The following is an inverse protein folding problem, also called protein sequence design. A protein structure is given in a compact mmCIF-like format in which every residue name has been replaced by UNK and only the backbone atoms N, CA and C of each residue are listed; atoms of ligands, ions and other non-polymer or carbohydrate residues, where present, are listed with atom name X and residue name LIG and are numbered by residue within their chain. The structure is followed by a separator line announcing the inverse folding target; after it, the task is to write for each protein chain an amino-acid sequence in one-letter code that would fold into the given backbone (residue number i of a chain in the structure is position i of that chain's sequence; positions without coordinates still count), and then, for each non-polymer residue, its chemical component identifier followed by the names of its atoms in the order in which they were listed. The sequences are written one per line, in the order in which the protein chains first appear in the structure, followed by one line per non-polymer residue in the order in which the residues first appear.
data_IF_832640499447
#
_entry.id   IF_832640499447
#
_cell.length_a   1.000
_cell.length_b   1.000
_cell.length_c   1.000
_cell.angle_alpha   90.00
_cell.angle_beta   90.00
_cell.angle_gamma   90.00
#
_symmetry.space_group_name_H-M   'P 1'
#
loop_
_entity.id
_entity.type
_entity.pdbx_description
1 polymer ?
#
# COMPACT_ATOMS: atom_id res chain seq x y z
N UNK A 1 20.04 53.22 20.33
CA UNK A 1 19.45 51.62 21.42
C UNK A 1 18.01 50.79 20.58
N UNK A 2 17.02 51.18 20.18
CA UNK A 2 15.88 50.79 19.14
C UNK A 2 16.19 49.82 18.04
N UNK A 3 17.19 49.99 17.31
CA UNK A 3 17.64 49.15 16.70
C UNK A 3 18.66 48.38 16.93
N UNK A 4 19.17 48.38 18.23
CA UNK A 4 20.63 47.40 18.69
C UNK A 4 19.28 46.05 19.18
N UNK A 5 18.06 46.44 19.91
CA UNK A 5 17.61 45.24 20.60
C UNK A 5 16.53 44.37 19.59
N UNK A 6 16.02 45.23 18.39
CA UNK A 6 15.43 44.83 17.12
C UNK A 6 16.27 43.21 16.81
N UNK A 7 17.71 43.93 16.98
CA UNK A 7 18.51 43.06 15.86
C UNK A 7 19.04 41.85 16.97
N UNK A 8 19.00 42.08 18.00
CA UNK A 8 19.14 40.95 19.57
C UNK A 8 17.63 39.88 19.54
N UNK A 9 16.67 40.57 19.31
CA UNK A 9 15.26 39.82 18.89
C UNK A 9 15.28 39.10 17.72
N UNK A 10 16.08 39.72 16.62
CA UNK A 10 15.98 37.98 15.81
C UNK A 10 17.14 37.47 15.75
N UNK A 11 18.20 37.36 16.37
CA UNK A 11 19.09 36.62 16.76
C UNK A 11 18.71 35.36 17.59
N UNK A 12 17.79 35.55 18.45
CA UNK A 12 17.18 34.54 19.42
C UNK A 12 15.94 34.14 19.38
N UNK A 13 15.51 34.33 18.01
CA UNK A 13 14.73 33.62 17.09
C UNK A 13 15.43 32.19 16.57
N UNK A 14 16.67 32.52 16.09
CA UNK A 14 17.00 31.50 15.72
C UNK A 14 17.95 30.50 16.40
N UNK A 15 18.14 30.39 17.29
CA UNK A 15 17.83 28.80 18.41
C UNK A 15 16.43 28.16 17.92
N UNK A 16 16.44 27.78 17.20
CA UNK A 16 15.39 26.56 16.74
C UNK A 16 16.27 25.73 17.30
N UNK A 17 15.69 25.26 18.61
CA UNK A 17 16.09 24.02 19.19
C UNK A 17 15.40 23.04 18.97
N UNK A 18 16.51 22.21 17.52
CA UNK A 18 15.67 21.21 16.90
C UNK A 18 15.40 19.69 17.62
N UNK A 19 13.79 20.32 18.25
CA UNK A 19 13.15 19.45 18.60
C UNK A 19 12.68 18.34 17.78
N UNK A 20 13.03 17.12 17.76
CA UNK A 20 12.29 16.26 16.48
C UNK A 20 10.93 16.66 16.59
N UNK A 21 9.91 16.45 15.50
CA UNK A 21 8.67 16.63 15.58
C UNK A 21 7.86 15.93 16.04
N UNK A 22 7.16 15.77 16.90
CA UNK A 22 6.49 15.18 18.08
C UNK A 22 5.40 14.60 17.54
N UNK A 23 4.83 12.47 17.76
CA UNK A 23 4.48 12.34 16.76
C UNK A 23 2.86 12.50 17.04
N UNK A 24 2.03 12.13 15.77
CA UNK A 24 0.77 13.22 16.05
C UNK A 24 -0.38 11.70 16.93
N UNK A 25 -1.30 12.28 17.77
CA UNK A 25 -2.03 11.49 18.36
C UNK A 25 -3.79 11.23 17.61
N UNK A 26 -3.81 11.78 16.49
CA UNK A 26 -5.25 11.90 15.81
C UNK A 26 -4.59 10.92 15.01
N UNK A 27 -5.46 9.83 14.42
CA UNK A 27 -4.91 9.12 13.72
C UNK A 27 -5.85 9.73 11.80
N UNK A 28 -7.03 10.40 11.96
CA UNK A 28 -7.40 11.12 10.63
C UNK A 28 -6.83 12.34 10.50
N UNK A 29 -6.05 13.04 11.24
CA UNK A 29 -5.32 13.99 10.88
C UNK A 29 -4.37 13.96 10.65
N UNK A 30 -3.96 12.62 11.22
CA UNK A 30 -2.40 11.97 10.23
C UNK A 30 -2.47 11.35 9.01
N UNK A 31 -3.64 10.44 8.98
CA UNK A 31 -3.86 10.55 7.36
C UNK A 31 -4.12 11.28 6.40
N UNK A 32 -4.87 12.29 6.87
CA UNK A 32 -4.79 13.23 6.09
C UNK A 32 -3.28 14.05 5.70
N UNK A 33 -2.90 14.35 6.50
CA UNK A 33 -1.35 15.13 6.24
C UNK A 33 -0.38 14.07 5.63
N UNK A 34 -0.99 12.38 5.60
CA UNK A 34 0.34 11.26 4.66
C UNK A 34 -0.47 11.55 3.49
N UNK A 35 -0.93 11.85 3.17
CA UNK A 35 -2.11 11.84 1.89
C UNK A 35 -1.50 13.19 1.15
N UNK A 36 -1.41 14.16 1.88
CA UNK A 36 -0.77 16.12 1.40
C UNK A 36 0.86 15.72 1.42
N UNK A 37 1.50 14.80 2.00
CA UNK A 37 2.71 14.32 1.45
C UNK A 37 3.09 13.41 0.99
N UNK A 38 2.11 12.69 -0.05
CA UNK A 38 2.61 11.49 -0.32
C UNK A 38 3.29 10.27 0.28
N UNK A 39 2.82 10.05 1.79
CA UNK A 39 3.32 9.36 2.88
C UNK A 39 2.77 8.58 2.89
N UNK A 40 3.19 7.12 3.50
CA UNK A 40 2.75 6.00 4.58
C UNK A 40 2.47 6.63 5.84
N UNK A 41 1.25 6.36 6.58
CA UNK A 41 1.25 6.31 8.03
C UNK A 41 2.00 5.29 8.87
N UNK A 42 2.96 5.54 9.85
CA UNK A 42 3.24 4.82 10.72
C UNK A 42 2.66 5.02 12.03
N UNK A 43 2.14 3.87 12.34
CA UNK A 43 0.71 3.81 13.95
C UNK A 43 1.53 2.97 14.50
N UNK A 44 1.60 3.31 16.21
CA UNK A 44 1.16 2.02 16.93
C UNK A 44 0.19 2.94 18.09
N UNK A 45 0.28 1.58 19.08
CA UNK A 45 -0.66 1.16 19.83
C UNK A 45 -0.28 2.29 20.66
N UNK A 46 -1.02 3.18 21.88
CA UNK A 46 -0.73 3.80 23.43
C UNK A 46 -0.14 3.04 23.93
N UNK A 47 -0.14 1.81 24.37
CA UNK A 47 -0.04 1.13 25.25
C UNK A 47 1.34 0.74 25.09
N UNK A 48 2.17 0.56 23.58
CA UNK A 48 3.73 0.16 23.36
C UNK A 48 4.36 1.38 23.26
N UNK A 49 3.66 2.78 23.62
CA UNK A 49 4.60 4.14 24.31
C UNK A 49 5.50 3.96 26.08
N UNK A 50 4.46 2.86 26.62
CA UNK A 50 4.34 2.82 28.23
C UNK A 50 5.85 2.21 28.71
N UNK A 51 6.40 1.87 27.86
CA UNK A 51 7.65 1.35 28.44
C UNK A 51 8.82 1.68 27.14
N UNK A 52 9.99 1.31 27.58
CA UNK A 52 10.90 1.59 25.76
C UNK A 52 10.67 1.19 24.86
N UNK A 53 10.51 1.47 23.86
CA UNK A 53 10.37 0.48 22.59
C UNK A 53 11.53 0.27 21.68
N UNK A 54 12.25 -0.55 22.16
CA UNK A 54 13.56 -0.64 21.34
C UNK A 54 13.30 -1.12 20.22
N UNK A 55 14.76 -0.63 19.41
CA UNK A 55 14.23 -0.69 17.76
C UNK A 55 16.29 -0.81 17.45
N UNK A 56 16.25 -1.84 16.07
CA UNK A 56 17.05 -1.86 15.10
C UNK A 56 16.87 -0.55 14.19
N UNK A 57 18.47 -0.36 13.96
CA UNK A 57 18.84 0.96 12.35
C UNK A 57 20.41 0.20 12.34
N UNK A 58 20.19 0.67 10.63
CA UNK A 58 21.79 0.07 10.70
C UNK A 58 22.04 1.77 10.38
N UNK A 59 23.47 1.80 10.74
CA UNK A 59 24.03 3.47 11.05
C UNK A 59 24.54 3.61 9.05
N UNK A 60 24.84 4.89 9.49
CA UNK A 60 25.52 5.44 8.07
C UNK A 60 26.39 4.44 7.34
N UNK A 61 27.45 3.32 8.37
CA UNK A 61 28.32 2.59 7.03
C UNK A 61 27.33 1.43 7.27
N UNK A 62 26.62 0.93 7.83
CA UNK A 62 25.34 -0.12 7.19
C UNK A 62 25.81 -1.03 8.54
N UNK A 63 25.93 -0.98 9.69
CA UNK A 63 26.39 -1.21 10.59
C UNK A 63 24.85 -1.53 11.75
N UNK A 64 24.39 -2.69 11.89
CA UNK A 64 23.31 -2.35 12.69
C UNK A 64 23.57 -1.86 14.28
N UNK A 65 22.88 -1.09 14.87
CA UNK A 65 22.79 -0.60 16.04
C UNK A 65 21.34 -0.91 17.21
N UNK A 66 21.52 -0.93 17.82
CA UNK A 66 20.30 -0.90 18.80
C UNK A 66 19.94 0.55 19.26
N UNK A 67 18.55 1.08 19.32
CA UNK A 67 18.19 2.19 20.05
C UNK A 67 17.30 1.83 20.87
N UNK A 68 17.61 2.13 21.99
CA UNK A 68 16.36 2.08 23.10
C UNK A 68 15.19 2.38 23.37
N UNK A 69 14.82 3.10 23.16
CA UNK A 69 13.83 3.83 22.61
C UNK A 69 13.30 4.61 21.57
N UNK A 70 12.41 4.33 20.44
CA UNK A 70 11.65 4.33 19.56
C UNK A 70 11.05 6.02 19.33
N UNK A 71 10.32 6.22 20.76
CA UNK A 71 9.76 7.53 20.52
C UNK A 71 10.76 8.61 21.34
N UNK A 72 11.79 8.44 22.12
CA UNK A 72 12.52 8.84 22.88
C UNK A 72 13.75 9.51 21.43
N UNK A 73 13.94 8.79 21.18
CA UNK A 73 15.41 8.82 19.92
C UNK A 73 15.32 10.11 19.06
N UNK A 74 16.09 11.54 19.40
CA UNK A 74 16.38 12.84 18.93
C UNK A 74 17.09 12.21 17.33
N UNK A 75 17.53 11.13 17.52
CA UNK A 75 17.94 10.40 15.89
C UNK A 75 17.44 10.21 15.10
N UNK A 76 15.93 8.99 15.58
CA UNK A 76 15.21 8.52 14.77
C UNK A 76 14.02 9.34 14.52
N UNK A 77 13.34 9.70 15.34
CA UNK A 77 12.19 10.93 14.88
C UNK A 77 12.36 11.38 13.40
N UNK A 78 13.60 12.13 13.23
CA UNK A 78 13.58 12.85 12.40
C UNK A 78 13.30 12.00 10.59
N UNK A 79 14.13 11.28 10.86
CA UNK A 79 14.26 9.90 9.78
C UNK A 79 12.67 9.40 9.70
N UNK A 80 12.10 9.13 10.59
CA UNK A 80 10.83 8.66 10.86
C UNK A 80 9.67 9.27 10.10
N UNK A 81 9.65 10.62 10.60
CA UNK A 81 8.96 11.90 9.99
C UNK A 81 9.29 12.28 8.45
N UNK A 82 10.68 11.91 7.63
CA UNK A 82 10.97 11.98 6.46
C UNK A 82 10.51 11.07 5.73
N UNK A 83 10.37 9.73 5.86
CA UNK A 83 9.63 8.58 5.22
C UNK A 83 8.05 8.65 5.57
N UNK A 84 7.18 8.77 6.79
CA UNK A 84 6.09 8.36 7.07
C UNK A 84 5.74 9.75 7.61
N UNK A 85 4.15 9.70 8.27
CA UNK A 85 3.71 10.14 9.34
C UNK A 85 3.61 9.80 10.32
N UNK A 86 3.97 9.77 11.93
CA UNK A 86 3.51 8.61 12.52
C UNK A 86 2.83 9.24 13.62
N UNK A 87 2.07 8.34 14.03
CA UNK A 87 0.88 8.36 15.18
C UNK A 87 0.99 7.61 15.70
N UNK A 88 0.71 8.02 17.24
CA UNK A 88 0.35 7.13 18.71
C UNK A 88 -0.93 7.37 18.17
N UNK A 89 -1.84 6.47 18.38
CA UNK A 89 -3.37 5.98 18.63
C UNK A 89 -3.74 5.22 19.70
N UNK A 90 -5.23 6.28 20.39
CA UNK A 90 -5.14 5.77 21.79
C UNK A 90 -6.37 4.14 21.80
N UNK A 91 -5.97 3.66 22.62
CA UNK A 91 -6.68 2.04 22.94
C UNK A 91 -7.99 2.40 23.21
N UNK A 92 -8.67 3.83 23.12
CA UNK A 92 -10.33 4.25 23.52
C UNK A 92 -10.71 4.16 21.71
N UNK A 93 -9.99 4.04 20.72
CA UNK A 93 -10.24 3.77 19.43
C UNK A 93 -10.11 2.15 19.20
N UNK A 94 -9.44 1.56 19.36
CA UNK A 94 -9.12 0.19 19.28
C UNK A 94 -11.06 -0.77 18.87
N UNK A 95 -12.12 -0.32 19.35
CA UNK A 95 -13.36 -1.44 19.60
C UNK A 95 -13.61 -0.66 17.99
N UNK A 96 -13.67 0.68 17.48
CA UNK A 96 -14.39 1.50 16.69
C UNK A 96 -13.17 1.03 15.17
N UNK A 97 -12.35 1.13 15.78
CA UNK A 97 -11.39 0.33 14.23
C UNK A 97 -11.51 -1.05 14.00
N UNK A 98 -11.18 -1.91 14.87
CA UNK A 98 -11.62 -2.81 14.97
C UNK A 98 -13.04 -4.00 14.50
N UNK A 99 -14.00 -2.57 14.96
CA UNK A 99 -15.39 -3.07 14.27
C UNK A 99 -15.74 -2.91 12.34
N UNK A 100 -14.76 -2.08 12.23
CA UNK A 100 -14.38 -1.68 10.74
C UNK A 100 -13.57 -2.51 9.87
N UNK A 101 -13.12 -3.69 11.03
CA UNK A 101 -12.36 -4.69 10.09
C UNK A 101 -12.71 -6.36 10.77
N UNK A 102 -13.49 -6.43 11.42
CA UNK A 102 -13.96 -7.84 12.25
C UNK A 102 -14.72 -8.33 10.87
N UNK A 103 -14.17 -9.63 10.29
CA UNK A 103 -14.78 -10.41 9.90
C UNK A 103 -14.39 -10.09 8.28
N UNK A 104 -13.79 -9.11 8.28
CA UNK A 104 -13.50 -8.72 6.87
C UNK A 104 -11.93 -8.99 6.13
N UNK A 105 -11.06 -9.31 7.02
CA UNK A 105 -9.98 -9.42 7.09
C UNK A 105 -9.31 -10.58 7.58
N UNK A 106 -7.99 -11.22 6.79
CA UNK A 106 -7.17 -12.19 7.22
C UNK A 106 -6.91 -12.77 8.62
N UNK A 107 -6.41 -14.41 9.39
CA UNK A 107 -6.23 -14.12 10.52
C UNK A 107 -4.74 -13.44 10.72
N UNK A 108 -3.82 -12.94 9.36
CA UNK A 108 -2.45 -12.53 9.64
C UNK A 108 -2.58 -11.12 9.73
N UNK A 109 -3.89 -10.32 9.02
CA UNK A 109 -3.88 -8.94 9.83
C UNK A 109 -4.60 -9.04 10.80
N UNK A 110 -5.79 -9.91 11.01
CA UNK A 110 -5.99 -9.45 13.01
C UNK A 110 -5.19 -9.24 13.82
N UNK A 111 -3.73 -10.29 13.49
CA UNK A 111 -2.82 -10.46 14.33
C UNK A 111 -2.07 -9.52 14.41
N UNK A 112 -1.58 -8.94 13.38
CA UNK A 112 -0.73 -7.74 12.93
C UNK A 112 -1.86 -6.67 13.63
N UNK A 113 -3.02 -6.15 13.59
CA UNK A 113 -3.77 -5.72 14.08
C UNK A 113 -3.92 -5.16 15.21
N UNK A 114 -3.99 -6.60 16.10
CA UNK A 114 -3.91 -6.59 17.47
C UNK A 114 -2.36 -6.49 18.55
N UNK A 115 -1.30 -6.56 17.84
CA UNK A 115 -0.12 -6.63 18.28
C UNK A 115 0.60 -5.06 18.41
N UNK A 116 1.70 -5.20 19.38
CA UNK A 116 2.06 -3.79 19.63
C UNK A 116 3.11 -3.43 18.86
N UNK A 117 3.38 -4.27 17.41
CA UNK A 117 4.38 -3.64 16.61
C UNK A 117 3.93 -2.17 15.57
N UNK A 118 4.89 -2.25 14.97
CA UNK A 118 4.25 -1.10 14.13
C UNK A 118 3.45 -1.38 13.26
N UNK A 119 2.70 -0.56 12.98
CA UNK A 119 1.81 -0.94 11.67
C UNK A 119 2.03 0.29 10.32
N UNK A 120 2.55 0.02 8.95
CA UNK A 120 2.67 1.06 7.84
C UNK A 120 1.18 0.97 7.76
N UNK A 121 0.47 1.81 7.43
CA UNK A 121 -0.80 1.95 6.66
C UNK A 121 -0.77 2.65 5.78
N UNK A 122 -1.82 2.53 5.07
CA UNK A 122 -1.92 3.77 3.95
C UNK A 122 -2.64 4.44 4.53
N UNK A 123 -3.09 6.17 3.61
CA UNK A 123 -3.74 6.80 4.11
C UNK A 123 -5.67 6.63 4.85
N UNK A 124 -6.02 5.36 3.93
CA UNK A 124 -7.26 5.22 4.08
C UNK A 124 -7.23 4.08 5.10
N UNK A 125 -6.31 3.35 6.24
CA UNK A 125 -6.55 3.12 7.24
C UNK A 125 -6.03 1.57 6.96
N UNK A 126 -5.50 1.19 5.78
CA UNK A 126 -5.19 -0.16 5.78
C UNK A 126 -3.70 -0.94 5.93
N UNK A 127 -3.58 -1.97 6.89
CA UNK A 127 -1.95 -1.80 6.92
C UNK A 127 -1.38 -2.99 5.75
N UNK A 128 -0.40 -2.14 5.67
CA UNK A 128 0.45 -3.01 4.42
C UNK A 128 1.83 -3.93 4.97
N UNK A 129 2.33 -3.98 6.34
CA UNK A 129 3.56 -4.38 6.86
C UNK A 129 2.62 -6.09 7.85
N UNK A 130 1.95 -6.90 6.83
CA UNK A 130 2.06 -8.07 7.62
C UNK A 130 2.97 -9.32 8.41
N UNK A 131 3.99 -8.87 7.40
CA UNK A 131 4.73 -9.84 8.03
C UNK A 131 5.43 -9.75 9.25
N UNK A 132 5.32 -10.97 10.30
CA UNK A 132 5.87 -11.36 11.31
C UNK A 132 7.31 -11.52 10.98
N UNK A 133 8.18 -10.87 11.88
CA UNK A 133 9.32 -10.82 12.02
C UNK A 133 9.82 -11.77 12.97
N UNK A 134 10.59 -12.93 13.23
CA UNK A 134 10.97 -13.71 14.07
C UNK A 134 12.43 -12.56 15.00
N UNK A 135 12.82 -11.81 14.49
CA UNK A 135 13.13 -10.81 15.51
C UNK A 135 12.67 -10.27 16.64
N UNK A 136 13.64 -10.44 18.05
CA UNK A 136 13.07 -9.51 18.85
C UNK A 136 13.05 -8.02 18.99
N UNK A 137 13.57 -7.22 18.31
CA UNK A 137 13.18 -5.79 18.19
C UNK A 137 13.15 -5.61 16.82
N UNK A 138 12.08 -4.59 15.78
CA UNK A 138 11.96 -4.20 14.61
C UNK A 138 13.08 -3.48 13.98
N UNK A 139 13.16 -3.68 12.72
CA UNK A 139 14.51 -3.00 12.32
C UNK A 139 13.87 -1.49 11.52
N UNK A 140 13.70 -0.77 11.81
CA UNK A 140 13.26 1.02 10.96
C UNK A 140 13.77 0.89 9.59
N UNK A 141 14.93 0.84 9.41
CA UNK A 141 15.70 1.05 8.14
C UNK A 141 15.01 -0.01 7.62
N UNK A 142 15.03 -1.26 7.46
CA UNK A 142 13.61 -2.53 7.11
C UNK A 142 12.95 -1.90 6.53
N UNK A 143 12.08 -1.31 7.34
CA UNK A 143 10.63 -0.79 7.70
C UNK A 143 10.50 0.48 6.97
N UNK A 144 11.79 0.91 6.66
CA UNK A 144 12.12 2.63 5.57
C UNK A 144 12.04 1.88 4.20
N UNK A 145 13.18 1.19 3.93
CA UNK A 145 13.40 0.58 2.80
C UNK A 145 11.93 -0.29 1.85
N UNK A 146 11.47 -0.55 2.86
CA UNK A 146 10.48 -1.48 2.22
C UNK A 146 8.90 -0.79 2.29
N UNK A 147 9.06 0.40 2.99
CA UNK A 147 7.14 0.94 3.03
C UNK A 147 7.80 2.48 2.90
N UNK A 148 8.20 2.89 3.17
CA UNK A 148 9.08 3.96 2.84
C UNK A 148 8.29 5.07 1.49
N UNK A 149 7.53 4.64 0.97
CA UNK A 149 6.92 4.65 -0.54
C UNK A 149 6.58 6.24 -0.78
N UNK A 150 7.40 6.62 -1.86
CA UNK A 150 6.40 8.01 -2.10
C UNK A 150 4.88 7.37 -3.05
N UNK A 151 3.70 7.79 -1.89
CA UNK A 151 2.69 7.45 -2.30
C UNK A 151 1.75 8.68 -3.59
N UNK A 152 2.60 9.48 -4.30
CA UNK A 152 2.13 10.22 -5.41
C UNK A 152 1.72 9.37 -6.41
N UNK A 153 2.02 8.69 -6.51
CA UNK A 153 1.73 7.79 -8.10
C UNK A 153 0.24 7.36 -7.67
N UNK A 154 -0.06 7.04 -6.61
CA UNK A 154 -1.88 6.54 -5.78
C UNK A 154 -2.49 7.72 -5.82
N UNK A 155 -2.16 9.11 -5.56
CA UNK A 155 -2.59 10.21 -5.18
C UNK A 155 -4.47 10.16 -6.02
N UNK A 156 -4.41 10.02 -6.71
CA UNK A 156 -5.91 10.28 -7.48
C UNK A 156 -6.76 9.19 -7.11
N UNK A 157 -6.70 7.90 -6.95
CA UNK A 157 -7.28 6.75 -6.49
C UNK A 157 -7.31 6.90 -5.34
N UNK A 158 -6.22 7.40 -4.06
CA UNK A 158 -6.63 7.44 -3.07
C UNK A 158 -7.52 8.37 -2.76
N UNK A 159 -7.76 9.75 -2.98
CA UNK A 159 -8.53 11.10 -3.26
C UNK A 159 -10.15 10.51 -3.56
N UNK A 160 -9.60 9.60 -5.01
CA UNK A 160 -11.41 9.39 -4.99
C UNK A 160 -12.07 8.15 -4.13
N UNK A 161 -11.50 7.34 -3.60
CA UNK A 161 -12.10 6.47 -2.91
C UNK A 161 -12.44 6.98 -1.21
N UNK A 162 -11.78 7.93 -1.09
CA UNK A 162 -11.86 7.99 0.26
C UNK A 162 -13.27 9.91 0.00
N UNK A 163 -13.45 10.04 -1.17
CA UNK A 163 -14.22 11.19 -1.19
C UNK A 163 -15.45 10.55 -1.29
N UNK A 164 -15.72 9.42 -2.05
CA UNK A 164 -16.74 7.97 -2.33
C UNK A 164 -16.45 6.70 -2.32
N UNK A 165 -16.90 5.98 -1.73
CA UNK A 165 -16.85 4.79 -1.77
C UNK A 165 -17.74 3.68 -1.85
N UNK A 166 -17.29 3.65 -3.44
CA UNK A 166 -18.11 2.96 -4.21
C UNK A 166 -17.38 1.71 -4.70
N UNK A 167 -18.23 0.74 -5.78
CA UNK A 167 -17.72 0.28 -6.67
C UNK A 167 -16.11 0.45 -7.46
N UNK A 168 -16.26 1.53 -8.57
CA UNK A 168 -15.56 1.98 -8.98
C UNK A 168 -14.57 2.85 -8.81
N UNK A 169 -14.62 3.51 -7.14
CA UNK A 169 -13.18 4.47 -6.86
C UNK A 169 -12.19 3.23 -6.06
N UNK A 170 -13.29 2.26 -5.41
CA UNK A 170 -12.30 1.09 -4.75
C UNK A 170 -12.28 0.24 -5.73
N UNK A 171 -12.38 -0.20 -7.07
CA UNK A 171 -11.86 -1.07 -7.68
C UNK A 171 -10.37 -0.31 -8.66
N UNK A 172 -10.78 0.83 -9.00
CA UNK A 172 -9.83 1.51 -9.16
C UNK A 172 -8.30 2.22 -8.40
N UNK A 173 -8.57 2.12 -7.34
CA UNK A 173 -7.50 2.30 -6.63
C UNK A 173 -7.04 0.71 -5.33
N UNK A 174 -7.56 -0.42 -6.08
CA UNK A 174 -7.02 -1.75 -6.29
C UNK A 174 -6.10 -2.07 -7.84
N UNK A 175 -6.95 -1.98 -8.70
CA UNK A 175 -5.86 -1.82 -9.67
C UNK A 175 -4.83 -0.76 -9.80
N UNK A 176 -5.03 0.02 -8.99
CA UNK A 176 -3.64 0.75 -8.87
C UNK A 176 -2.55 0.41 -8.15
N UNK A 177 -2.74 0.16 -6.92
CA UNK A 177 -1.79 -0.74 -6.05
C UNK A 177 -0.96 -1.88 -7.10
N UNK A 178 -2.08 -2.80 -7.76
CA UNK A 178 -1.28 -3.81 -8.35
C UNK A 178 -0.56 -2.72 -9.38
N UNK A 179 -0.93 -1.86 -9.86
CA UNK A 179 0.47 -1.30 -11.11
C UNK A 179 1.31 -0.68 -10.02
N UNK A 180 1.34 0.04 -9.08
CA UNK A 180 2.35 0.70 -8.24
C UNK A 180 3.21 -0.82 -7.72
N UNK A 181 2.57 -1.82 -7.23
CA UNK A 181 3.65 -3.18 -7.09
C UNK A 181 4.65 -3.84 -8.11
N UNK A 182 4.33 -4.05 -9.37
CA UNK A 182 5.43 -3.82 -9.67
C UNK A 182 6.76 -2.98 -10.02
N UNK A 183 6.44 -1.55 -9.12
CA UNK A 183 7.83 -0.56 -9.07
C UNK A 183 8.38 -1.11 -7.85
N UNK A 184 8.20 -2.02 -7.09
CA UNK A 184 8.31 -2.39 -5.80
C UNK A 184 9.50 -3.33 -6.07
N UNK A 185 10.37 -3.87 -4.43
CA UNK A 185 11.53 -4.14 -4.67
C UNK A 185 10.76 -5.94 -4.42
N UNK A 186 11.77 -7.11 -4.71
CA UNK A 186 10.81 -8.30 -4.33
C UNK A 186 10.39 -9.00 -2.85
N UNK A 187 11.89 -8.09 -2.41
CA UNK A 187 11.03 -8.45 -1.40
C UNK A 187 9.55 -7.46 -0.44
N UNK A 188 9.21 -6.51 -0.90
CA UNK A 188 8.17 -5.88 -0.46
C UNK A 188 6.63 -5.91 -1.40
N UNK A 189 7.28 -6.43 -3.02
CA UNK A 189 6.05 -5.90 -3.55
C UNK A 189 4.95 -7.34 -3.42
N UNK A 190 5.11 -7.92 -2.24
CA UNK A 190 3.84 -9.32 -2.03
C UNK A 190 3.17 -8.01 -1.03
N UNK A 191 3.28 -7.52 -0.42
CA UNK A 191 2.75 -6.92 0.65
C UNK A 191 1.88 -5.76 0.18
N UNK A 192 2.09 -4.76 -0.98
CA UNK A 192 1.41 -3.87 -1.67
C UNK A 192 0.22 -4.72 -3.30
N UNK A 193 0.96 -5.91 -3.25
CA UNK A 193 -0.11 -6.99 -3.89
C UNK A 193 -1.23 -7.21 -3.02
N UNK A 194 -0.97 -7.91 -1.84
CA UNK A 194 -1.95 -7.86 -0.73
C UNK A 194 -3.03 -6.64 -0.59
N UNK A 195 -2.35 -5.69 -0.30
CA UNK A 195 -3.19 -4.54 0.08
C UNK A 195 -3.85 -4.32 -1.17
N UNK A 196 -3.61 -4.29 -2.39
CA UNK A 196 -4.46 -4.12 -3.84
C UNK A 196 -5.83 -4.82 -3.35
N UNK A 197 -5.10 -6.70 -3.02
CA UNK A 197 -6.31 -7.31 -2.78
C UNK A 197 -7.45 -7.62 -2.03
N UNK A 198 -7.05 -6.30 -1.02
CA UNK A 198 -7.76 -5.80 0.19
C UNK A 198 -8.82 -4.90 -0.51
N UNK A 199 -8.87 -4.35 -1.29
CA UNK A 199 -9.35 -3.12 -1.44
C UNK A 199 -10.62 -4.18 -3.36
N UNK A 200 -9.54 -4.75 -4.03
CA UNK A 200 -10.68 -6.03 -4.54
C UNK A 200 -11.52 -6.82 -4.12
N UNK A 201 -10.91 -7.25 -2.59
CA UNK A 201 -12.24 -8.03 -2.39
C UNK A 201 -13.07 -7.06 -1.47
N UNK A 202 -13.19 -6.11 -1.40
CA UNK A 202 -14.13 -4.76 -1.26
C UNK A 202 -14.79 -4.16 -2.18
N UNK A 203 -14.26 -4.42 -3.31
CA UNK A 203 -15.29 -4.12 -4.48
C UNK A 203 -15.75 -4.63 -4.92
N UNK A 204 -15.77 -5.98 -4.61
CA UNK A 204 -16.03 -7.42 -4.91
C UNK A 204 -17.73 -7.01 -4.11
N UNK A 205 -17.25 -7.39 -2.29
CA UNK A 205 -18.57 -7.10 -1.88
C UNK A 205 -19.44 -5.77 -2.00
N UNK A 206 -18.98 -4.65 -2.59
CA UNK A 206 -19.84 -3.69 -2.71
C UNK A 206 -20.79 -4.17 -4.16
N UNK A 207 -20.15 -4.93 -4.94
CA UNK A 207 -20.94 -5.54 -5.99
C UNK A 207 -22.48 -6.52 -5.69
N UNK A 208 -22.11 -7.16 -4.78
CA UNK A 208 -22.63 -8.05 -4.02
C UNK A 208 -24.40 -7.37 -3.21
N UNK A 209 -23.37 -6.07 -2.16
CA UNK A 209 -24.38 -5.34 -1.62
C UNK A 209 -25.11 -4.59 -2.49
N UNK A 210 -25.27 -4.10 -3.53
CA UNK A 210 -25.70 -3.35 -4.92
C UNK A 210 -26.04 -3.91 -5.76
N UNK A 211 -26.93 -5.08 -6.39
CA UNK A 211 -27.25 -5.88 -7.37
C UNK A 211 -27.53 -4.67 -8.28
N UNK A 212 -27.46 -4.89 -9.82
CA UNK A 212 -27.87 -3.97 -10.70
C UNK A 212 -27.60 -4.86 -11.95
N UNK A 213 -28.15 -4.36 -13.38
CA UNK A 213 -27.58 -5.07 -14.31
C UNK A 213 -26.04 -5.15 -14.75
N UNK A 214 -25.40 -4.47 -14.29
CA UNK A 214 -24.06 -4.34 -14.44
C UNK A 214 -23.16 -5.80 -13.85
N UNK A 215 -24.10 -6.04 -12.76
CA UNK A 215 -23.72 -7.07 -11.56
C UNK A 215 -22.36 -8.19 -12.31
N UNK A 216 -23.31 -8.50 -13.41
CA UNK A 216 -22.30 -9.86 -13.71
C UNK A 216 -20.70 -9.56 -14.69
N UNK A 217 -20.91 -8.13 -15.34
CA UNK A 217 -20.06 -7.60 -15.90
C UNK A 217 -18.52 -6.88 -14.57
N UNK A 218 -19.34 -6.52 -13.24
CA UNK A 218 -18.67 -6.05 -12.19
C UNK A 218 -17.77 -7.32 -12.16
N UNK A 219 -18.77 -8.29 -11.34
CA UNK A 219 -17.92 -9.52 -11.05
C UNK A 219 -16.89 -10.20 -11.95
N UNK A 220 -16.88 -10.49 -13.20
CA UNK A 220 -16.01 -10.53 -13.82
C UNK A 220 -15.13 -9.70 -14.58
N UNK A 221 -14.99 -8.47 -14.04
CA UNK A 221 -14.07 -7.62 -14.18
C UNK A 221 -13.17 -7.66 -12.58
N UNK A 222 -13.96 -8.04 -11.56
CA UNK A 222 -12.97 -8.19 -10.20
C UNK A 222 -12.04 -9.28 -10.73
N UNK A 223 -13.11 -10.69 -10.94
CA UNK A 223 -12.35 -11.97 -11.53
C UNK A 223 -10.84 -11.25 -12.02
N UNK A 224 -11.28 -10.74 -13.30
CA UNK A 224 -9.83 -10.66 -14.11
C UNK A 224 -8.83 -9.63 -13.51
N UNK A 225 -8.99 -8.84 -12.85
CA UNK A 225 -8.40 -8.08 -12.16
C UNK A 225 -7.19 -8.66 -10.94
N UNK A 226 -8.39 -9.50 -10.48
CA UNK A 226 -7.52 -10.57 -9.68
C UNK A 226 -6.34 -11.46 -10.22
N UNK A 227 -6.48 -12.23 -11.47
CA UNK A 227 -5.64 -12.93 -12.24
C UNK A 227 -4.38 -11.91 -12.71
N UNK A 228 -4.57 -10.30 -12.55
CA UNK A 228 -3.23 -9.57 -13.20
C UNK A 228 -2.15 -10.07 -11.67
N UNK A 229 -2.32 -10.33 -10.54
CA UNK A 229 -1.77 -10.46 -9.71
C UNK A 229 -0.73 -11.96 -9.95
N UNK A 230 -1.22 -13.02 -10.68
CA UNK A 230 -0.46 -13.95 -10.70
C UNK A 230 0.52 -13.37 -11.94
N UNK A 231 0.53 -12.86 -12.59
CA UNK A 231 1.21 -11.91 -13.61
C UNK A 231 2.79 -11.09 -12.91
N UNK A 232 2.07 -10.69 -11.77
CA UNK A 232 3.80 -10.05 -10.92
C UNK A 232 4.05 -10.93 -9.61
N UNK A 233 3.42 -12.11 -9.52
CA UNK A 233 3.95 -13.04 -8.59
C UNK A 233 4.59 -13.88 -9.14
N UNK A 234 5.00 -13.51 -10.66
CA UNK A 234 5.66 -15.03 -11.55
C UNK A 234 5.36 -15.47 -12.21
N UNK A 235 3.83 -15.68 -11.97
CA UNK A 235 2.79 -17.59 -12.07
C UNK A 235 2.17 -17.31 -13.50
N UNK A 236 2.90 -16.98 -14.94
CA UNK A 236 1.85 -17.03 -15.68
C UNK A 236 1.07 -18.10 -16.24
N UNK A 237 0.99 -19.25 -16.14
CA UNK A 237 0.42 -20.25 -16.20
C UNK A 237 -0.83 -20.31 -15.01
N UNK A 238 -0.35 -20.16 -14.25
CA UNK A 238 -1.97 -20.26 -12.99
C UNK A 238 -2.90 -19.42 -13.73
N UNK A 239 -2.34 -17.94 -14.03
CA UNK A 239 -3.13 -16.72 -15.01
C UNK A 239 -3.93 -17.44 -15.89
N UNK A 240 -3.19 -18.18 -17.13
CA UNK A 240 -3.91 -18.53 -18.52
C UNK A 240 -4.94 -19.34 -18.02
N UNK A 241 -4.77 -20.32 -16.72
CA UNK A 241 -5.73 -21.60 -16.57
C UNK A 241 -6.80 -20.72 -16.13
N UNK A 242 -6.80 -19.85 -15.57
CA UNK A 242 -7.99 -19.29 -14.79
C UNK A 242 -8.29 -18.52 -15.82
N UNK A 243 -8.14 -17.78 -16.71
CA UNK A 243 -8.85 -16.86 -17.48
C UNK A 243 -9.34 -17.55 -18.83
N UNK A 244 -8.75 -19.06 -18.99
CA UNK A 244 -9.19 -20.06 -19.77
C UNK A 244 -10.65 -20.81 -19.58
N UNK A 245 -10.84 -20.98 -17.49
CA UNK A 245 -12.10 -20.84 -17.43
C UNK A 245 -13.03 -19.86 -17.32
N UNK A 246 -12.68 -18.54 -16.90
CA UNK A 246 -13.61 -17.34 -17.07
C UNK A 246 -14.26 -17.14 -18.86
N UNK A 247 -13.16 -17.28 -19.38
CA UNK A 247 -13.62 -17.32 -20.78
C UNK A 247 -15.08 -18.14 -21.30
N UNK A 248 -14.96 -19.61 -20.26
CA UNK A 248 -15.76 -20.69 -21.06
C UNK A 248 -17.33 -20.35 -20.53
N UNK A 249 -17.14 -19.34 -19.79
CA UNK A 249 -18.66 -19.05 -18.97
C UNK A 249 -19.35 -17.66 -19.75
N UNK A 250 -18.39 -16.98 -20.85
CA UNK A 250 -18.58 -16.11 -21.69
C UNK A 250 -17.79 -14.98 -21.50
N UNK A 251 -18.05 -13.74 -22.33
CA UNK A 251 -16.59 -12.78 -22.32
C UNK A 251 -18.18 -11.55 -21.97
N UNK A 252 -17.78 -10.69 -21.34
CA UNK A 252 -18.96 -9.42 -21.16
C UNK A 252 -18.33 -8.57 -22.27
N UNK A 253 -18.83 -7.94 -22.58
CA UNK A 253 -18.57 -7.06 -23.99
C UNK A 253 -17.75 -5.73 -22.98
N UNK A 254 -17.67 -5.45 -22.36
CA UNK A 254 -17.06 -4.15 -21.31
C UNK A 254 -16.14 -4.85 -20.87
N UNK A 255 -15.15 -6.16 -20.97
CA UNK A 255 -14.33 -6.69 -20.32
C UNK A 255 -13.35 -7.35 -21.53
N UNK A 256 -13.67 -7.33 -22.91
CA UNK A 256 -12.74 -7.88 -23.76
C UNK A 256 -11.66 -7.34 -23.99
N UNK A 257 -11.57 -6.23 -23.87
CA UNK A 257 -9.68 -5.71 -24.10
C UNK A 257 -9.36 -5.82 -22.35
N UNK A 258 -9.92 -6.54 -21.55
CA UNK A 258 -9.14 -6.18 -20.41
C UNK A 258 -8.95 -7.92 -20.55
N UNK A 259 -9.88 -8.67 -21.15
CA UNK A 259 -9.20 -10.41 -21.43
C UNK A 259 -7.96 -10.25 -22.44
N UNK A 260 -7.84 -9.39 -23.59
CA UNK A 260 -6.94 -9.51 -24.33
C UNK A 260 -5.91 -8.86 -23.94
N UNK A 261 -5.67 -8.25 -23.46
CA UNK A 261 -4.47 -7.40 -22.44
C UNK A 261 -4.09 -8.66 -21.49
N UNK A 262 -4.74 -9.65 -20.65
CA UNK A 262 -4.22 -10.93 -19.68
C UNK A 262 -3.34 -11.66 -21.02
N UNK A 263 -4.49 -11.89 -21.84
CA UNK A 263 -4.25 -13.51 -22.67
C UNK A 263 -2.96 -12.96 -23.22
N UNK A 264 -2.65 -11.43 -23.90
CA UNK A 264 -1.59 -11.39 -24.64
C UNK A 264 -0.11 -11.20 -23.35
N UNK A 265 -0.27 -10.71 -22.53
CA UNK A 265 0.52 -10.54 -21.57
C UNK A 265 0.86 -12.12 -21.05
N UNK A 266 -0.06 -13.25 -20.67
CA UNK A 266 0.64 -14.36 -20.54
C UNK A 266 0.91 -15.59 -21.25
N UNK A 267 0.75 -15.02 -22.83
CA UNK A 267 1.52 -15.74 -23.92
C UNK A 267 2.87 -15.00 -23.88
N UNK A 268 2.86 -14.15 -24.03
CA UNK A 268 4.49 -12.79 -24.16
C UNK A 268 5.29 -13.35 -23.35
N UNK A 269 4.88 -13.97 -22.18
CA UNK A 269 5.32 -14.29 -21.06
C UNK A 269 5.80 -16.00 -21.29
N UNK A 270 4.83 -16.87 -21.69
CA UNK A 270 4.98 -18.08 -22.04
C UNK A 270 5.58 -18.43 -23.46
N UNK A 271 6.31 -17.27 -24.28
CA UNK A 271 6.91 -17.08 -25.15
C UNK A 271 6.08 -18.11 -26.66
N UNK A 272 4.38 -17.94 -26.18
CA UNK A 272 4.01 -18.78 -27.44
C UNK A 272 3.76 -17.68 -28.09
N UNK A 273 4.56 -17.56 -29.62
CA UNK A 273 4.44 -16.85 -30.57
C UNK A 273 2.71 -16.43 -31.35
N UNK A 274 2.69 -17.50 -31.12
CA UNK A 274 1.54 -18.02 -32.42
C UNK A 274 0.16 -17.12 -31.69
N UNK A 275 0.05 -17.00 -30.15
CA UNK A 275 -1.35 -16.80 -29.91
C UNK A 275 -0.95 -15.81 -28.94
N UNK A 276 0.46 -15.11 -28.84
CA UNK A 276 1.12 -14.05 -29.22
C UNK A 276 0.52 -12.69 -30.28
N UNK A 277 0.90 -13.01 -30.94
CA UNK A 277 0.12 -12.51 -32.81
C UNK A 277 -0.87 -12.58 -32.65
N UNK A 278 -1.84 -13.52 -32.12
CA UNK A 278 -3.63 -13.21 -32.21
C UNK A 278 -3.76 -12.22 -31.45
N UNK A 279 -3.68 -12.53 -30.21
CA UNK A 279 -3.63 -11.59 -29.28
C UNK A 279 -3.37 -9.74 -29.21
N UNK A 280 -2.25 -9.60 -29.80
CA UNK A 280 -1.40 -8.54 -29.78
C UNK A 280 -2.39 -7.66 -30.95
N UNK A 281 -3.59 -7.66 -32.04
CA UNK A 281 -3.75 -7.00 -32.87
C UNK A 281 -5.53 -6.62 -31.92
N UNK A 282 -5.48 -7.13 -30.67
CA UNK A 282 -6.89 -7.11 -30.20
C UNK A 282 -6.15 -5.66 -28.48
N UNK A 283 -5.14 -5.55 -28.39
CA UNK A 283 -4.78 -4.81 -27.39
C UNK A 283 -4.73 -3.22 -27.79
N UNK A 284 -4.98 -2.34 -26.72
CA UNK A 284 -4.39 -1.01 -27.11
C UNK A 284 -3.41 -0.67 -27.10
N UNK A 285 -3.08 0.35 -27.70
CA UNK A 285 -1.52 0.73 -26.93
C UNK A 285 -0.96 1.36 -25.72
N UNK A 286 -2.33 1.69 -24.40
CA UNK A 286 -1.95 2.21 -23.26
C UNK A 286 -1.71 0.49 -22.52
N UNK A 287 -2.71 -0.73 -22.87
CA UNK A 287 -2.20 -1.82 -22.25
C UNK A 287 -1.09 -2.39 -22.52
N UNK A 288 -0.96 -2.23 -23.81
CA UNK A 288 0.86 -2.82 -24.41
C UNK A 288 1.62 -2.35 -23.46
N UNK A 289 1.72 -1.14 -23.08
CA UNK A 289 2.76 -0.33 -22.03
C UNK A 289 3.01 -1.18 -20.96
N UNK A 290 1.88 -1.21 -20.15
CA UNK A 290 1.42 -2.15 -18.81
C UNK A 290 2.01 -3.79 -19.29
N UNK A 291 1.62 -4.53 -20.10
CA UNK A 291 1.93 -5.34 -20.37
C UNK A 291 3.52 -5.87 -20.78
N UNK A 292 4.48 -4.54 -21.29
CA UNK A 292 5.38 -5.07 -21.28
C UNK A 292 6.16 -5.27 -20.14
N UNK A 293 5.16 -4.17 -19.28
CA UNK A 293 6.18 -4.24 -17.82
C UNK A 293 5.79 -5.45 -17.21
N UNK A 294 5.16 -5.86 -17.17
CA UNK A 294 4.84 -7.73 -16.55
C UNK A 294 5.28 -8.68 -17.03
N UNK A 295 5.99 -8.09 -18.65
CA UNK A 295 7.10 -9.62 -19.18
C UNK A 295 7.81 -8.86 -19.25
N UNK A 296 8.68 -7.64 -18.37
CA UNK A 296 10.31 -7.37 -17.79
C UNK A 296 10.18 -8.18 -16.84
N UNK A 297 9.14 -8.26 -15.88
CA UNK A 297 9.39 -8.29 -14.50
C UNK A 297 9.40 -10.06 -14.78
N UNK A 298 9.11 -10.71 -15.63
CA UNK A 298 9.33 -12.22 -15.54
C UNK A 298 9.90 -12.70 -16.56
N UNK A 299 11.03 -11.86 -17.07
CA UNK A 299 12.02 -12.35 -17.83
C UNK A 299 13.17 -12.26 -16.79
#
# INVERSE_FOLDING_TARGET
MYKIIIRCLFLLLVSNVSNAQAWMTNLEIAQKLALTQNKMVLMVWEESTTYPYGVMANDENGKLVFIESLFESEVISPIVWEYFVPVIVSESQYADLYADIEGKRSNKYMNKFNDDSIKIMDVNGNIVNLTSHPEQFQNITTIINNYGVNTKFLLPELMGYRTEKDFYSTYYLASKYLDFSMYMSENNRSAFIDLGMLYLEEASNLVVAEPNEDQKALNQRVALLDLQQYFILKRPKKALRQLKKIQKDGIEPNNESFVAFLYYTAYSILEDETEVKLWKSKISSVNLKKAQMLINLNS
#
